data_IF_080745793259
#
_entry.id   IF_080745793259
#
_cell.length_a   1.000
_cell.length_b   1.000
_cell.length_c   1.000
_cell.angle_alpha   90.00
_cell.angle_beta   90.00
_cell.angle_gamma   90.00
#
_symmetry.space_group_name_H-M   'P 1'
#
loop_
_entity.id
_entity.type
_entity.pdbx_description
1 polymer ?
2 non-polymer ?
3 non-polymer ?
4 non-polymer ?
5 non-polymer ?
6 non-polymer ?
7 water ?
#
# COMPACT_ATOMS: atom_id res chain seq x y z
N UNK A 1 7.94 -4.94 -2.49
CA UNK A 1 8.66 -5.73 -1.46
C UNK A 1 9.73 -6.63 -2.06
N UNK A 2 10.25 -7.55 -1.25
CA UNK A 2 11.32 -8.49 -1.67
C UNK A 2 10.85 -9.37 -2.84
N UNK A 3 9.55 -9.70 -2.85
CA UNK A 3 8.98 -10.53 -3.92
C UNK A 3 9.12 -9.84 -5.26
N UNK A 4 8.80 -8.56 -5.30
CA UNK A 4 8.92 -7.77 -6.53
C UNK A 4 10.38 -7.43 -6.85
N UNK A 5 11.22 -7.25 -5.83
CA UNK A 5 12.65 -7.04 -6.03
C UNK A 5 13.26 -8.19 -6.82
N UNK A 6 13.04 -9.41 -6.34
CA UNK A 6 13.48 -10.63 -7.03
C UNK A 6 12.90 -10.73 -8.44
N UNK A 7 11.59 -10.52 -8.54
CA UNK A 7 10.86 -10.57 -9.81
C UNK A 7 11.36 -9.61 -10.86
N UNK A 8 11.52 -8.34 -10.48
CA UNK A 8 11.99 -7.30 -11.39
C UNK A 8 13.42 -7.56 -11.87
N UNK A 9 14.29 -7.96 -10.94
CA UNK A 9 15.68 -8.30 -11.26
C UNK A 9 15.75 -9.49 -12.22
N UNK A 10 14.93 -10.51 -11.97
CA UNK A 10 14.83 -11.67 -12.86
C UNK A 10 14.33 -11.32 -14.26
N UNK A 11 13.32 -10.44 -14.32
CA UNK A 11 12.72 -9.98 -15.58
C UNK A 11 13.72 -9.35 -16.54
N UNK A 12 14.50 -8.40 -16.04
CA UNK A 12 15.37 -7.57 -16.88
C UNK A 12 16.71 -8.23 -17.17
N UNK A 13 17.33 -8.81 -16.14
CA UNK A 13 18.71 -9.27 -16.23
C UNK A 13 18.87 -10.70 -16.70
N UNK A 14 20.14 -11.17 -16.84
CA UNK A 14 20.44 -12.51 -17.34
C UNK A 14 20.52 -13.62 -16.28
N UNK A 15 20.55 -13.27 -15.00
CA UNK A 15 20.90 -14.23 -13.94
C UNK A 15 19.90 -14.30 -12.79
N UNK A 16 19.91 -15.43 -12.09
CA UNK A 16 19.06 -15.65 -10.91
C UNK A 16 19.25 -14.53 -9.87
N UNK A 17 18.15 -14.07 -9.23
CA UNK A 17 18.30 -13.09 -8.13
C UNK A 17 19.07 -13.62 -6.89
N UNK A 18 19.16 -14.94 -6.76
CA UNK A 18 20.08 -15.60 -5.80
C UNK A 18 21.52 -15.08 -5.92
N UNK A 19 21.92 -14.72 -7.14
CA UNK A 19 23.26 -14.16 -7.43
C UNK A 19 23.61 -12.88 -6.66
N UNK A 20 22.59 -12.17 -6.15
CA UNK A 20 22.78 -10.92 -5.41
C UNK A 20 22.37 -10.98 -3.92
N UNK A 21 22.12 -12.17 -3.39
CA UNK A 21 21.67 -12.29 -1.99
C UNK A 21 22.79 -12.05 -0.97
N UNK A 22 24.03 -12.41 -1.33
CA UNK A 22 25.24 -12.06 -0.55
C UNK A 22 26.40 -11.88 -1.52
N UNK A 23 26.56 -10.66 -2.04
CA UNK A 23 27.56 -10.36 -3.06
C UNK A 23 28.19 -9.00 -2.73
N UNK A 24 29.52 -8.95 -2.78
CA UNK A 24 30.26 -7.72 -2.52
C UNK A 24 30.04 -7.24 -1.10
N UNK A 25 30.04 -5.93 -0.92
CA UNK A 25 29.75 -5.31 0.37
C UNK A 25 28.29 -4.83 0.56
N UNK A 26 27.50 -4.79 -0.51
CA UNK A 26 26.13 -4.20 -0.47
C UNK A 26 24.96 -5.06 -0.93
N UNK A 27 25.18 -6.03 -1.82
CA UNK A 27 24.10 -6.92 -2.25
C UNK A 27 23.81 -7.94 -1.16
N UNK A 28 22.67 -7.76 -0.48
CA UNK A 28 22.33 -8.50 0.75
C UNK A 28 21.81 -7.55 1.81
N UNK A 29 21.30 -8.10 2.90
CA UNK A 29 20.68 -7.29 3.96
C UNK A 29 21.70 -6.32 4.59
N UNK A 30 21.42 -5.02 4.47
CA UNK A 30 22.34 -3.98 4.93
C UNK A 30 23.53 -3.83 4.00
N UNK A 31 24.68 -3.51 4.57
CA UNK A 31 25.91 -3.33 3.80
C UNK A 31 26.64 -2.05 4.14
N UNK A 32 27.95 -2.08 3.97
CA UNK A 32 28.84 -0.97 4.31
C UNK A 32 30.16 -1.20 3.59
N UNK A 33 30.89 -0.12 3.32
CA UNK A 33 32.22 -0.22 2.70
C UNK A 33 32.30 0.42 1.35
N UNK A 34 33.45 0.26 0.72
CA UNK A 34 33.66 0.66 -0.65
C UNK A 34 33.03 -0.42 -1.54
N UNK A 35 32.13 -0.03 -2.48
CA UNK A 35 31.60 -1.04 -3.39
C UNK A 35 32.71 -1.66 -4.27
N UNK A 36 32.67 -2.98 -4.42
CA UNK A 36 33.72 -3.73 -5.10
C UNK A 36 33.70 -3.64 -6.62
N UNK A 37 32.52 -3.45 -7.19
CA UNK A 37 32.35 -3.49 -8.63
C UNK A 37 31.02 -2.83 -9.03
N UNK A 38 30.67 -2.90 -10.31
CA UNK A 38 29.46 -2.28 -10.85
C UNK A 38 28.20 -2.81 -10.16
N UNK A 39 28.12 -4.14 -10.07
CA UNK A 39 27.02 -4.82 -9.36
C UNK A 39 26.86 -4.28 -7.93
N UNK A 40 27.97 -4.17 -7.21
CA UNK A 40 27.94 -3.70 -5.83
C UNK A 40 27.50 -2.24 -5.75
N UNK A 41 27.92 -1.44 -6.73
CA UNK A 41 27.42 -0.06 -6.88
C UNK A 41 25.90 -0.01 -7.10
N UNK A 42 25.37 -0.87 -7.95
CA UNK A 42 23.91 -0.97 -8.15
C UNK A 42 23.18 -1.24 -6.82
N UNK A 43 23.74 -2.16 -6.04
CA UNK A 43 23.19 -2.52 -4.73
C UNK A 43 23.30 -1.40 -3.70
N UNK A 44 24.42 -0.68 -3.70
CA UNK A 44 24.58 0.51 -2.86
C UNK A 44 23.49 1.54 -3.19
N UNK A 45 23.33 1.81 -4.48
CA UNK A 45 22.29 2.71 -5.00
C UNK A 45 20.89 2.31 -4.57
N UNK A 46 20.62 1.01 -4.65
CA UNK A 46 19.35 0.44 -4.21
C UNK A 46 19.13 0.58 -2.70
N UNK A 47 20.19 0.30 -1.93
CA UNK A 47 20.16 0.48 -0.46
C UNK A 47 19.76 1.91 -0.09
N UNK A 48 20.38 2.88 -0.77
CA UNK A 48 20.02 4.29 -0.63
C UNK A 48 18.56 4.59 -0.98
N UNK A 49 18.11 4.01 -2.09
CA UNK A 49 16.73 4.19 -2.55
C UNK A 49 15.71 3.68 -1.51
N UNK A 50 15.99 2.51 -0.95
CA UNK A 50 15.17 1.92 0.12
C UNK A 50 15.19 2.75 1.41
N UNK A 51 16.36 3.26 1.77
CA UNK A 51 16.50 4.16 2.91
C UNK A 51 15.61 5.40 2.74
N UNK A 52 15.69 6.00 1.56
CA UNK A 52 14.81 7.12 1.21
C UNK A 52 13.32 6.76 1.28
N UNK A 53 12.97 5.59 0.74
CA UNK A 53 11.59 5.08 0.82
C UNK A 53 11.10 4.96 2.27
N UNK A 54 11.95 4.42 3.14
CA UNK A 54 11.63 4.32 4.57
C UNK A 54 11.49 5.68 5.25
N UNK A 55 12.39 6.61 4.94
CA UNK A 55 12.30 7.99 5.43
C UNK A 55 11.01 8.72 4.99
N UNK A 56 10.47 8.32 3.84
CA UNK A 56 9.18 8.83 3.34
C UNK A 56 7.93 8.18 3.98
N UNK A 57 8.12 7.18 4.84
CA UNK A 57 7.03 6.48 5.52
C UNK A 57 6.55 5.19 4.84
N UNK A 58 7.41 4.57 4.04
CA UNK A 58 7.08 3.32 3.34
C UNK A 58 7.80 2.12 3.95
N UNK A 59 7.38 0.93 3.51
CA UNK A 59 7.96 -0.34 3.97
C UNK A 59 8.50 -1.10 2.74
N UNK A 60 9.70 -0.70 2.25
CA UNK A 60 10.25 -1.23 0.98
C UNK A 60 10.51 -2.74 0.91
N UNK A 61 10.70 -3.39 2.06
CA UNK A 61 10.88 -4.85 2.09
C UNK A 61 9.58 -5.65 2.02
N UNK A 62 8.44 -5.04 2.38
CA UNK A 62 7.16 -5.77 2.51
C UNK A 62 6.02 -5.38 1.56
N UNK A 63 5.90 -4.09 1.22
CA UNK A 63 4.73 -3.61 0.46
C UNK A 63 4.62 -4.24 -0.94
N UNK A 64 3.45 -4.81 -1.24
CA UNK A 64 3.17 -5.35 -2.56
C UNK A 64 2.86 -4.22 -3.53
N UNK A 65 3.26 -4.41 -4.79
CA UNK A 65 2.91 -3.49 -5.87
C UNK A 65 2.81 -4.23 -7.19
N UNK A 66 1.95 -3.73 -8.07
CA UNK A 66 1.76 -4.30 -9.40
C UNK A 66 2.80 -3.80 -10.37
N UNK A 67 3.18 -4.69 -11.28
CA UNK A 67 4.11 -4.35 -12.34
C UNK A 67 4.01 -5.37 -13.45
N UNK A 68 4.62 -5.04 -14.59
CA UNK A 68 4.62 -5.91 -15.77
C UNK A 68 6.05 -6.10 -16.27
N UNK A 69 6.33 -7.30 -16.76
CA UNK A 69 7.57 -7.60 -17.46
C UNK A 69 7.25 -7.67 -18.95
N UNK A 70 7.71 -6.68 -19.70
CA UNK A 70 7.44 -6.56 -21.13
C UNK A 70 8.77 -6.45 -21.86
N UNK A 71 9.07 -7.44 -22.71
CA UNK A 71 10.35 -7.51 -23.43
C UNK A 71 11.56 -7.40 -22.50
N UNK A 72 11.51 -8.12 -21.38
CA UNK A 72 12.54 -8.05 -20.34
C UNK A 72 12.79 -6.61 -19.86
N UNK A 73 11.71 -5.85 -19.68
CA UNK A 73 11.74 -4.49 -19.10
C UNK A 73 10.62 -4.39 -18.08
N UNK A 74 10.86 -3.64 -17.01
CA UNK A 74 9.88 -3.46 -15.95
C UNK A 74 9.04 -2.22 -16.23
N UNK A 75 7.72 -2.42 -16.24
CA UNK A 75 6.75 -1.31 -16.28
C UNK A 75 6.00 -1.29 -14.96
N UNK A 76 6.06 -0.15 -14.26
CA UNK A 76 5.49 0.03 -12.92
C UNK A 76 4.04 0.48 -12.96
N UNK A 77 3.14 -0.32 -12.37
CA UNK A 77 1.75 0.08 -12.19
C UNK A 77 0.76 -1.06 -12.36
N UNK A 78 -0.52 -0.83 -12.03
CA UNK A 78 -1.03 0.44 -11.48
C UNK A 78 -0.69 0.68 -10.01
N UNK A 79 -0.31 1.92 -9.68
CA UNK A 79 0.04 2.32 -8.31
C UNK A 79 -1.17 2.86 -7.55
N UNK A 80 -1.47 2.26 -6.40
CA UNK A 80 -2.53 2.73 -5.50
C UNK A 80 -2.11 3.92 -4.62
N UNK A 81 -0.81 4.07 -4.42
CA UNK A 81 -0.28 5.16 -3.58
C UNK A 81 1.16 5.48 -3.95
N UNK A 82 1.70 6.51 -3.31
CA UNK A 82 3.07 6.95 -3.58
C UNK A 82 4.15 5.96 -3.17
N UNK A 83 3.90 5.18 -2.12
CA UNK A 83 4.87 4.17 -1.69
C UNK A 83 5.06 3.11 -2.74
N UNK A 84 3.95 2.62 -3.31
CA UNK A 84 4.03 1.63 -4.40
C UNK A 84 4.80 2.16 -5.61
N UNK A 85 4.60 3.44 -5.95
CA UNK A 85 5.34 4.01 -7.07
C UNK A 85 6.84 4.18 -6.71
N UNK A 86 7.17 4.67 -5.51
CA UNK A 86 8.57 4.80 -5.09
C UNK A 86 9.30 3.46 -5.06
N UNK A 87 8.65 2.44 -4.51
CA UNK A 87 9.27 1.10 -4.40
C UNK A 87 9.56 0.49 -5.76
N UNK A 88 8.58 0.55 -6.66
CA UNK A 88 8.76 0.04 -8.01
C UNK A 88 9.86 0.78 -8.77
N UNK A 89 9.94 2.10 -8.57
CA UNK A 89 11.03 2.91 -9.14
C UNK A 89 12.41 2.45 -8.64
N UNK A 90 12.52 2.19 -7.34
CA UNK A 90 13.76 1.66 -6.75
C UNK A 90 14.16 0.32 -7.39
N UNK A 91 13.21 -0.60 -7.48
CA UNK A 91 13.48 -1.95 -8.00
C UNK A 91 13.70 -1.96 -9.52
N UNK A 92 12.89 -1.19 -10.24
CA UNK A 92 13.08 -0.96 -11.66
C UNK A 92 14.50 -0.45 -11.94
N UNK A 93 14.94 0.51 -11.12
CA UNK A 93 16.28 1.11 -11.28
C UNK A 93 17.40 0.08 -11.09
N UNK A 94 17.36 -0.68 -10.00
CA UNK A 94 18.42 -1.68 -9.75
C UNK A 94 18.38 -2.80 -10.81
N UNK A 95 17.18 -3.20 -11.22
CA UNK A 95 17.01 -4.22 -12.26
C UNK A 95 17.71 -3.82 -13.56
N UNK A 96 17.46 -2.60 -14.01
CA UNK A 96 18.15 -2.01 -15.16
C UNK A 96 19.66 -1.90 -14.94
N UNK A 97 20.05 -1.44 -13.75
CA UNK A 97 21.46 -1.32 -13.37
C UNK A 97 22.20 -2.65 -13.47
N UNK A 98 21.64 -3.68 -12.84
CA UNK A 98 22.26 -5.01 -12.79
C UNK A 98 22.26 -5.74 -14.14
N UNK A 99 21.20 -5.56 -14.93
CA UNK A 99 21.12 -6.12 -16.28
C UNK A 99 22.26 -5.70 -17.21
N UNK A 100 22.85 -4.54 -16.96
CA UNK A 100 23.99 -4.02 -17.72
C UNK A 100 25.37 -4.40 -17.16
N UNK A 101 25.44 -5.36 -16.23
CA UNK A 101 26.70 -5.69 -15.55
C UNK A 101 27.23 -7.08 -15.86
N UNK A 102 28.56 -7.20 -15.77
CA UNK A 102 29.25 -8.49 -15.81
C UNK A 102 29.35 -9.00 -14.38
N UNK A 103 29.15 -10.31 -14.19
CA UNK A 103 29.23 -10.93 -12.88
C UNK A 103 30.68 -11.31 -12.56
N UNK A 104 31.16 -10.88 -11.39
CA UNK A 104 32.46 -11.29 -10.86
C UNK A 104 32.23 -12.29 -9.74
N UNK A 105 32.39 -13.58 -10.06
CA UNK A 105 32.10 -14.70 -9.15
C UNK A 105 32.83 -14.57 -7.81
N UNK A 106 34.05 -14.06 -7.84
CA UNK A 106 34.88 -13.88 -6.65
C UNK A 106 34.26 -13.03 -5.52
N UNK A 107 33.30 -12.17 -5.87
CA UNK A 107 32.58 -11.36 -4.87
C UNK A 107 31.33 -12.01 -4.28
N UNK A 108 30.88 -13.14 -4.83
CA UNK A 108 29.83 -13.94 -4.20
C UNK A 108 30.33 -14.51 -2.87
N UNK A 109 29.57 -14.26 -1.80
CA UNK A 109 29.98 -14.60 -0.42
C UNK A 109 31.34 -13.98 -0.04
N UNK A 110 31.50 -12.71 -0.38
CA UNK A 110 32.69 -11.94 -0.06
C UNK A 110 32.79 -11.75 1.45
N UNK A 111 34.02 -11.82 2.02
CA UNK A 111 34.13 -11.67 3.47
C UNK A 111 33.80 -10.25 3.93
N UNK A 112 32.89 -10.15 4.90
CA UNK A 112 32.48 -8.87 5.48
C UNK A 112 33.64 -8.12 6.14
N UNK A 113 34.62 -8.85 6.67
CA UNK A 113 35.80 -8.21 7.27
C UNK A 113 36.71 -7.43 6.29
N UNK A 114 36.55 -7.66 4.99
CA UNK A 114 37.21 -6.83 3.97
C UNK A 114 36.42 -5.57 3.56
N UNK A 115 35.19 -5.43 4.06
CA UNK A 115 34.35 -4.27 3.77
C UNK A 115 34.54 -3.19 4.85
N UNK A 116 34.83 -1.97 4.41
CA UNK A 116 35.21 -0.87 5.30
C UNK A 116 34.02 -0.39 6.15
N UNK A 117 34.29 0.18 7.34
CA UNK A 117 33.18 0.66 8.20
C UNK A 117 32.27 1.71 7.55
N UNK A 118 32.87 2.65 6.82
CA UNK A 118 32.11 3.74 6.19
C UNK A 118 31.81 3.42 4.73
N UNK A 119 30.79 4.10 4.19
CA UNK A 119 30.27 3.86 2.84
C UNK A 119 30.23 5.15 2.04
N UNK A 120 30.11 5.05 0.69
CA UNK A 120 29.87 6.26 -0.09
C UNK A 120 28.49 6.84 0.18
N UNK A 121 28.35 8.14 -0.03
CA UNK A 121 27.13 8.85 0.28
C UNK A 121 26.01 8.54 -0.70
N UNK A 122 24.78 8.65 -0.21
CA UNK A 122 23.59 8.46 -1.01
C UNK A 122 23.22 9.75 -1.73
N UNK A 123 22.74 9.63 -2.97
CA UNK A 123 22.22 10.77 -3.73
C UNK A 123 21.03 11.40 -3.04
N UNK B 1 -9.60 -1.37 1.36
CA UNK B 1 -10.50 -1.53 0.19
C UNK B 1 -11.89 -2.03 0.55
N UNK B 2 -12.69 -2.29 -0.47
CA UNK B 2 -14.09 -2.69 -0.27
C UNK B 2 -14.19 -4.03 0.48
N UNK B 3 -13.22 -4.93 0.27
CA UNK B 3 -13.15 -6.18 1.04
C UNK B 3 -13.03 -5.93 2.55
N UNK B 4 -12.17 -4.99 2.93
CA UNK B 4 -11.96 -4.67 4.35
C UNK B 4 -13.10 -3.83 4.91
N UNK B 5 -13.64 -2.93 4.11
CA UNK B 5 -14.85 -2.20 4.47
C UNK B 5 -15.96 -3.16 4.88
N UNK B 6 -16.23 -4.13 4.01
CA UNK B 6 -17.23 -5.17 4.30
C UNK B 6 -16.86 -6.01 5.52
N UNK B 7 -15.62 -6.48 5.57
CA UNK B 7 -15.10 -7.26 6.70
C UNK B 7 -15.18 -6.59 8.06
N UNK B 8 -14.74 -5.33 8.13
CA UNK B 8 -14.73 -4.55 9.38
C UNK B 8 -16.15 -4.28 9.90
N UNK B 9 -17.05 -3.91 8.98
CA UNK B 9 -18.46 -3.74 9.30
C UNK B 9 -19.08 -5.06 9.78
N UNK B 10 -18.77 -6.16 9.09
CA UNK B 10 -19.22 -7.50 9.48
C UNK B 10 -18.68 -8.00 10.82
N UNK B 11 -17.48 -7.56 11.16
CA UNK B 11 -16.84 -7.83 12.45
C UNK B 11 -17.65 -7.26 13.62
N UNK B 12 -17.99 -5.98 13.51
CA UNK B 12 -18.60 -5.24 14.61
C UNK B 12 -20.12 -5.49 14.70
N UNK B 13 -20.77 -5.65 13.55
CA UNK B 13 -22.23 -5.89 13.52
C UNK B 13 -23.01 -4.61 13.84
N UNK B 14 -24.33 -4.70 14.08
CA UNK B 14 -25.09 -5.94 14.24
C UNK B 14 -25.71 -6.54 12.96
N UNK B 15 -25.44 -5.97 11.80
CA UNK B 15 -26.06 -6.43 10.55
C UNK B 15 -25.01 -6.63 9.44
N UNK B 16 -25.38 -7.45 8.46
CA UNK B 16 -24.54 -7.68 7.27
C UNK B 16 -24.12 -6.36 6.60
N UNK B 17 -22.89 -6.31 6.04
CA UNK B 17 -22.49 -5.14 5.23
C UNK B 17 -23.37 -4.88 4.01
N UNK B 18 -24.08 -5.89 3.50
CA UNK B 18 -24.97 -5.70 2.34
C UNK B 18 -26.20 -4.83 2.69
N UNK B 19 -26.49 -4.68 3.98
CA UNK B 19 -27.51 -3.76 4.48
C UNK B 19 -27.24 -2.28 4.11
N UNK B 20 -25.99 -1.96 3.81
CA UNK B 20 -25.56 -0.59 3.46
C UNK B 20 -25.10 -0.42 2.00
N UNK B 21 -25.35 -1.40 1.14
CA UNK B 21 -24.93 -1.31 -0.26
C UNK B 21 -25.76 -0.28 -1.04
N UNK B 22 -27.01 -0.09 -0.63
CA UNK B 22 -27.88 0.95 -1.19
C UNK B 22 -28.93 1.32 -0.15
N UNK B 23 -28.62 2.34 0.65
CA UNK B 23 -29.44 2.75 1.80
C UNK B 23 -29.34 4.25 2.01
N UNK B 24 -30.48 4.89 2.20
CA UNK B 24 -30.55 6.34 2.36
C UNK B 24 -29.98 7.05 1.14
N UNK B 25 -29.46 8.25 1.37
CA UNK B 25 -28.82 9.04 0.31
C UNK B 25 -27.31 8.84 0.16
N UNK B 26 -26.67 8.16 1.11
CA UNK B 26 -25.20 8.06 1.17
C UNK B 26 -24.57 6.67 1.26
N UNK B 27 -25.27 5.70 1.84
CA UNK B 27 -24.76 4.32 1.88
C UNK B 27 -24.94 3.70 0.49
N UNK B 28 -23.82 3.43 -0.18
CA UNK B 28 -23.80 3.12 -1.61
C UNK B 28 -22.74 3.92 -2.34
N UNK B 29 -22.51 3.56 -3.59
CA UNK B 29 -21.54 4.24 -4.47
C UNK B 29 -21.92 5.72 -4.64
N UNK B 30 -21.06 6.60 -4.12
CA UNK B 30 -21.32 8.04 -4.15
C UNK B 30 -22.37 8.47 -3.13
N UNK B 31 -23.16 9.48 -3.48
CA UNK B 31 -24.21 9.99 -2.59
C UNK B 31 -24.24 11.49 -2.49
N UNK B 32 -25.42 12.01 -2.17
CA UNK B 32 -25.67 13.44 -2.06
C UNK B 32 -27.02 13.66 -1.40
N UNK B 33 -27.21 14.83 -0.78
CA UNK B 33 -28.48 15.18 -0.14
C UNK B 33 -28.39 15.29 1.37
N UNK B 34 -29.55 15.37 2.00
CA UNK B 34 -29.65 15.37 3.45
C UNK B 34 -29.65 13.91 3.91
N UNK B 35 -28.76 13.56 4.86
CA UNK B 35 -28.80 12.21 5.42
C UNK B 35 -30.16 11.89 6.08
N UNK B 36 -30.73 10.74 5.72
CA UNK B 36 -32.05 10.32 6.18
C UNK B 36 -32.13 10.06 7.68
N UNK B 37 -31.07 9.47 8.23
CA UNK B 37 -31.08 8.98 9.62
C UNK B 37 -29.64 8.75 10.12
N UNK B 38 -29.50 8.18 11.31
CA UNK B 38 -28.18 7.91 11.92
C UNK B 38 -27.24 7.10 11.02
N UNK B 39 -27.77 6.02 10.44
CA UNK B 39 -27.00 5.17 9.49
C UNK B 39 -26.46 5.99 8.31
N UNK B 40 -27.34 6.81 7.73
CA UNK B 40 -26.97 7.61 6.55
C UNK B 40 -25.89 8.62 6.90
N UNK B 41 -25.99 9.22 8.08
CA UNK B 41 -24.94 10.09 8.64
C UNK B 41 -23.59 9.40 8.79
N UNK B 42 -23.59 8.14 9.21
CA UNK B 42 -22.34 7.34 9.27
C UNK B 42 -21.73 7.19 7.88
N UNK B 43 -22.59 6.90 6.90
CA UNK B 43 -22.16 6.79 5.50
C UNK B 43 -21.71 8.13 4.88
N UNK B 44 -22.34 9.23 5.29
CA UNK B 44 -21.88 10.57 4.90
C UNK B 44 -20.46 10.82 5.42
N UNK B 45 -20.29 10.59 6.72
CA UNK B 45 -18.97 10.69 7.38
C UNK B 45 -17.91 9.85 6.70
N UNK B 46 -18.30 8.63 6.32
CA UNK B 46 -17.41 7.69 5.64
C UNK B 46 -17.06 8.11 4.21
N UNK B 47 -18.05 8.64 3.48
CA UNK B 47 -17.81 9.21 2.15
C UNK B 47 -16.80 10.36 2.21
N UNK B 48 -16.96 11.22 3.22
CA UNK B 48 -16.01 12.29 3.48
C UNK B 48 -14.60 11.78 3.77
N UNK B 49 -14.52 10.74 4.60
CA UNK B 49 -13.24 10.10 4.96
C UNK B 49 -12.53 9.51 3.73
N UNK B 50 -13.30 8.84 2.87
CA UNK B 50 -12.78 8.29 1.60
C UNK B 50 -12.34 9.38 0.60
N UNK B 51 -13.12 10.45 0.50
CA UNK B 51 -12.74 11.62 -0.32
C UNK B 51 -11.42 12.24 0.18
N UNK B 52 -11.25 12.29 1.50
CA UNK B 52 -10.01 12.76 2.12
C UNK B 52 -8.82 11.85 1.78
N UNK B 53 -9.05 10.54 1.82
CA UNK B 53 -8.04 9.55 1.46
C UNK B 53 -7.62 9.66 -0.01
N UNK B 54 -8.61 9.82 -0.88
CA UNK B 54 -8.37 10.07 -2.31
C UNK B 54 -7.52 11.31 -2.54
N UNK B 55 -7.85 12.39 -1.83
CA UNK B 55 -7.08 13.65 -1.89
C UNK B 55 -5.64 13.52 -1.39
N UNK B 56 -5.42 12.65 -0.41
CA UNK B 56 -4.07 12.35 0.11
C UNK B 56 -3.22 11.47 -0.82
N UNK B 57 -3.81 11.00 -1.92
CA UNK B 57 -3.13 10.11 -2.88
C UNK B 57 -3.29 8.64 -2.57
N UNK B 58 -4.44 8.26 -2.02
CA UNK B 58 -4.74 6.85 -1.71
C UNK B 58 -5.88 6.35 -2.58
N UNK B 59 -6.10 5.04 -2.51
CA UNK B 59 -7.14 4.36 -3.28
C UNK B 59 -8.03 3.58 -2.31
N UNK B 60 -8.99 4.28 -1.66
CA UNK B 60 -9.80 3.66 -0.60
C UNK B 60 -10.69 2.47 -1.02
N UNK B 61 -11.05 2.40 -2.29
CA UNK B 61 -11.83 1.28 -2.83
C UNK B 61 -11.02 0.00 -3.07
N UNK B 62 -9.69 0.11 -3.19
CA UNK B 62 -8.87 -1.03 -3.60
C UNK B 62 -7.73 -1.46 -2.66
N UNK B 63 -7.07 -0.51 -1.98
CA UNK B 63 -5.85 -0.89 -1.24
C UNK B 63 -6.16 -1.81 -0.06
N UNK B 64 -5.40 -2.90 0.00
CA UNK B 64 -5.49 -3.88 1.06
C UNK B 64 -4.77 -3.38 2.31
N UNK B 65 -5.28 -3.77 3.48
CA UNK B 65 -4.61 -3.48 4.75
C UNK B 65 -4.88 -4.59 5.76
N UNK B 66 -4.02 -4.66 6.76
CA UNK B 66 -4.16 -5.62 7.85
C UNK B 66 -4.93 -5.02 9.00
N UNK B 67 -5.70 -5.89 9.64
CA UNK B 67 -6.52 -5.50 10.78
C UNK B 67 -6.98 -6.79 11.46
N UNK B 68 -7.43 -6.67 12.70
CA UNK B 68 -7.91 -7.81 13.48
C UNK B 68 -9.28 -7.53 14.08
N UNK B 69 -10.11 -8.57 14.11
CA UNK B 69 -11.42 -8.52 14.78
C UNK B 69 -11.33 -9.17 16.16
N UNK B 70 -11.26 -8.34 17.20
CA UNK B 70 -11.15 -8.80 18.58
C UNK B 70 -12.40 -8.38 19.36
N UNK B 71 -13.16 -9.36 19.85
CA UNK B 71 -14.45 -9.12 20.53
C UNK B 71 -15.37 -8.19 19.75
N UNK B 72 -15.51 -8.46 18.46
CA UNK B 72 -16.34 -7.64 17.58
C UNK B 72 -15.95 -6.14 17.61
N UNK B 73 -14.65 -5.90 17.66
CA UNK B 73 -14.06 -4.57 17.55
C UNK B 73 -12.92 -4.66 16.54
N UNK B 74 -12.74 -3.58 15.78
CA UNK B 74 -11.70 -3.50 14.76
C UNK B 74 -10.43 -2.95 15.40
N UNK B 75 -9.32 -3.65 15.20
CA UNK B 75 -8.01 -3.17 15.56
C UNK B 75 -7.19 -3.07 14.29
N UNK B 76 -6.69 -1.85 14.01
CA UNK B 76 -6.02 -1.54 12.76
C UNK B 76 -4.52 -1.78 12.83
N UNK B 77 -3.98 -2.54 11.87
CA UNK B 77 -2.55 -2.73 11.74
C UNK B 77 -2.14 -4.19 11.58
N UNK B 78 -0.86 -4.46 11.27
CA UNK B 78 0.17 -3.44 11.07
C UNK B 78 0.06 -2.70 9.73
N UNK B 79 0.24 -1.38 9.76
CA UNK B 79 0.21 -0.54 8.56
C UNK B 79 1.62 -0.36 7.97
N UNK B 80 1.73 -0.59 6.67
CA UNK B 80 3.00 -0.40 5.94
C UNK B 80 3.22 1.04 5.49
N UNK B 81 2.13 1.81 5.40
CA UNK B 81 2.16 3.18 4.91
C UNK B 81 0.97 3.97 5.47
N UNK B 82 0.96 5.27 5.19
CA UNK B 82 -0.07 6.17 5.72
C UNK B 82 -1.46 5.92 5.12
N UNK B 83 -1.49 5.46 3.88
CA UNK B 83 -2.76 5.14 3.22
C UNK B 83 -3.48 3.99 3.91
N UNK B 84 -2.76 2.92 4.21
CA UNK B 84 -3.32 1.77 4.94
C UNK B 84 -3.84 2.17 6.32
N UNK B 85 -3.10 3.06 6.99
CA UNK B 85 -3.52 3.63 8.27
C UNK B 85 -4.83 4.41 8.11
N UNK B 86 -4.84 5.33 7.15
CA UNK B 86 -6.03 6.15 6.87
C UNK B 86 -7.25 5.31 6.51
N UNK B 87 -7.10 4.36 5.59
CA UNK B 87 -8.23 3.54 5.14
C UNK B 87 -8.85 2.71 6.27
N UNK B 88 -8.01 2.07 7.08
CA UNK B 88 -8.48 1.30 8.21
C UNK B 88 -9.21 2.18 9.24
N UNK B 89 -8.69 3.37 9.49
CA UNK B 89 -9.34 4.33 10.40
C UNK B 89 -10.72 4.78 9.90
N UNK B 90 -10.85 5.01 8.59
CA UNK B 90 -12.15 5.32 7.98
C UNK B 90 -13.14 4.18 8.23
N UNK B 91 -12.73 2.96 7.93
CA UNK B 91 -13.61 1.79 8.03
C UNK B 91 -13.94 1.41 9.47
N UNK B 92 -12.91 1.44 10.33
CA UNK B 92 -13.07 1.30 11.78
C UNK B 92 -14.10 2.29 12.33
N UNK B 93 -13.99 3.54 11.92
CA UNK B 93 -14.92 4.60 12.32
C UNK B 93 -16.37 4.32 11.90
N UNK B 94 -16.59 3.96 10.63
CA UNK B 94 -17.97 3.67 10.17
C UNK B 94 -18.52 2.40 10.84
N UNK B 95 -17.66 1.40 11.04
CA UNK B 95 -18.04 0.16 11.76
C UNK B 95 -18.56 0.46 13.16
N UNK B 96 -17.81 1.27 13.90
CA UNK B 96 -18.21 1.74 15.23
C UNK B 96 -19.47 2.62 15.20
N UNK B 97 -19.57 3.47 14.17
CA UNK B 97 -20.74 4.35 13.99
C UNK B 97 -22.00 3.54 13.74
N UNK B 98 -21.94 2.64 12.77
CA UNK B 98 -23.07 1.78 12.40
C UNK B 98 -23.51 0.81 13.49
N UNK B 99 -22.55 0.37 14.32
CA UNK B 99 -22.83 -0.52 15.46
C UNK B 99 -23.81 0.07 16.49
N UNK B 100 -23.88 1.39 16.57
CA UNK B 100 -24.78 2.10 17.49
C UNK B 100 -26.08 2.61 16.83
N UNK B 101 -26.44 2.04 15.67
CA UNK B 101 -27.63 2.49 14.94
C UNK B 101 -28.72 1.44 14.93
N UNK B 102 -29.96 1.92 14.85
CA UNK B 102 -31.14 1.09 14.66
C UNK B 102 -31.54 1.24 13.17
N UNK B 103 -31.94 0.14 12.55
CA UNK B 103 -32.17 0.10 11.11
C UNK B 103 -33.56 0.63 10.75
N UNK B 104 -33.63 1.46 9.71
CA UNK B 104 -34.91 1.94 9.18
C UNK B 104 -35.13 1.36 7.78
N UNK B 105 -35.94 0.31 7.71
CA UNK B 105 -36.23 -0.38 6.45
C UNK B 105 -36.86 0.52 5.38
N UNK B 106 -37.57 1.56 5.80
CA UNK B 106 -38.10 2.57 4.89
C UNK B 106 -37.06 3.30 4.03
N UNK B 107 -35.79 3.30 4.45
CA UNK B 107 -34.69 3.90 3.65
C UNK B 107 -33.83 2.92 2.85
N UNK B 108 -34.09 1.62 2.98
CA UNK B 108 -33.46 0.64 2.10
C UNK B 108 -33.95 0.88 0.68
N UNK B 109 -33.01 0.86 -0.27
CA UNK B 109 -33.28 1.17 -1.68
C UNK B 109 -33.92 2.54 -1.93
N UNK B 110 -33.59 3.53 -1.10
CA UNK B 110 -34.11 4.89 -1.28
C UNK B 110 -33.67 5.39 -2.66
N UNK B 111 -34.59 5.97 -3.46
CA UNK B 111 -34.18 6.43 -4.79
C UNK B 111 -33.31 7.67 -4.70
N UNK B 112 -32.21 7.66 -5.45
CA UNK B 112 -31.27 8.78 -5.44
C UNK B 112 -31.82 10.01 -6.14
N UNK B 113 -32.78 9.83 -7.05
CA UNK B 113 -33.53 10.97 -7.61
C UNK B 113 -34.39 11.75 -6.58
N UNK B 114 -34.70 11.11 -5.44
CA UNK B 114 -35.35 11.79 -4.30
C UNK B 114 -34.39 12.37 -3.25
N UNK B 115 -33.08 12.26 -3.49
CA UNK B 115 -32.08 12.88 -2.63
C UNK B 115 -31.72 14.27 -3.17
N UNK B 116 -31.53 15.21 -2.26
CA UNK B 116 -31.35 16.61 -2.59
C UNK B 116 -29.99 16.82 -3.28
N UNK B 117 -29.89 17.84 -4.16
CA UNK B 117 -28.61 18.04 -4.86
C UNK B 117 -27.43 18.41 -3.95
N UNK B 118 -27.69 19.18 -2.89
CA UNK B 118 -26.63 19.64 -1.98
C UNK B 118 -26.49 18.73 -0.77
N UNK B 119 -25.26 18.58 -0.29
CA UNK B 119 -24.94 17.76 0.88
C UNK B 119 -24.40 18.62 2.03
N UNK B 120 -24.52 18.13 3.28
CA UNK B 120 -23.81 18.78 4.37
C UNK B 120 -22.30 18.69 4.15
N UNK B 121 -21.58 19.72 4.58
CA UNK B 121 -20.14 19.78 4.41
C UNK B 121 -19.42 18.68 5.20
N UNK B 122 -18.23 18.33 4.73
CA UNK B 122 -17.36 17.39 5.43
C UNK B 122 -16.52 18.10 6.48
N UNK B 123 -16.28 17.39 7.59
CA UNK B 123 -15.28 17.73 8.64
C UNK B 123 -15.87 18.55 9.78
#
# INVERSE_FOLDING_TARGET
GILELAGTVGCVGPRTPIAYMKYGCFCGLGGHGQPRDAIDWCCHGHDCCYTRAEEAGCSPKTERYSWQCVNQSVLCGPAENKCQELLCKCDQEIANCLAQTEYNLKYLFYPQFLCEPDSPKCD
GILELAGTVGCVGPRTPIAYMKYGCFCGLGGHGQPRDAIDWCCHGHDCCYTRAEEAGCSPKTERYSWQCVNQSVLCGPAENKCQELLCKCDQEIANCLAQTEYNLKYLFYPQFLCEPDSPKCD
#
